data_IF_852183002407
#
_entry.id   IF_852183002407
#
_cell.length_a   1.000
_cell.length_b   1.000
_cell.length_c   1.000
_cell.angle_alpha   90.00
_cell.angle_beta   90.00
_cell.angle_gamma   90.00
#
_symmetry.space_group_name_H-M   'P 1'
#
loop_
_entity.id
_entity.type
_entity.pdbx_description
1 polymer ?
#
# COMPACT_ATOMS: atom_id res chain seq x y z
N UNK A 1 15.87 9.65 -8.52
CA UNK A 1 15.13 9.49 -6.97
C UNK A 1 15.89 8.71 -5.94
N UNK A 2 15.82 9.57 -4.55
CA UNK A 2 16.96 9.26 -3.72
C UNK A 2 16.13 7.76 -2.93
N UNK A 3 16.76 6.86 -1.85
CA UNK A 3 16.38 6.63 -0.98
C UNK A 3 17.60 6.33 0.06
N UNK A 4 17.03 6.68 1.32
CA UNK A 4 17.97 6.48 2.73
C UNK A 4 17.51 5.15 3.29
N UNK A 5 18.47 4.14 3.59
CA UNK A 5 18.92 3.24 3.90
C UNK A 5 19.26 2.60 5.64
N UNK A 6 19.14 2.33 6.36
CA UNK A 6 19.52 1.60 7.23
C UNK A 6 21.17 0.87 7.20
N UNK A 7 22.24 0.71 7.61
CA UNK A 7 23.59 -0.66 7.70
C UNK A 7 22.76 -0.84 8.28
N UNK A 8 22.59 -2.83 8.03
CA UNK A 8 22.59 -3.42 9.03
C UNK A 8 23.61 -4.20 9.84
N UNK A 9 24.35 -3.40 9.89
CA UNK A 9 25.79 -4.12 10.74
C UNK A 9 25.77 -2.47 11.47
N UNK A 10 25.93 -1.45 11.11
CA UNK A 10 26.27 -0.44 11.87
C UNK A 10 24.80 0.60 12.54
N UNK A 11 23.73 0.29 12.33
CA UNK A 11 22.56 0.51 12.06
C UNK A 11 22.92 2.13 11.50
N UNK A 12 24.16 2.99 11.17
CA UNK A 12 23.45 4.13 10.42
C UNK A 12 22.85 4.21 9.33
N UNK A 13 22.44 5.54 9.26
CA UNK A 13 21.68 5.97 8.17
C UNK A 13 22.48 6.33 6.52
N UNK A 14 21.85 6.32 5.64
CA UNK A 14 23.02 6.22 4.41
C UNK A 14 22.00 6.95 3.30
N UNK A 15 22.02 7.43 2.49
CA UNK A 15 21.77 8.07 1.11
C UNK A 15 22.26 7.29 0.31
N UNK A 16 21.17 6.83 -0.83
CA UNK A 16 21.44 6.37 -1.99
C UNK A 16 20.63 7.15 -2.81
N UNK A 17 21.46 7.46 -4.58
CA UNK A 17 20.90 7.77 -5.21
C UNK A 17 20.40 7.00 -6.53
N UNK A 18 19.76 6.99 -6.89
CA UNK A 18 19.73 6.30 -8.94
C UNK A 18 20.86 5.41 -9.51
N UNK A 19 20.82 4.31 -9.80
CA UNK A 19 22.17 3.83 -10.38
C UNK A 19 23.14 3.36 -9.34
N UNK A 20 22.63 3.72 -7.86
CA UNK A 20 24.02 2.51 -7.04
C UNK A 20 22.99 2.59 -6.00
N UNK A 21 21.45 2.39 -5.92
CA UNK A 21 20.91 1.31 -4.61
C UNK A 21 21.27 -0.17 -4.79
N UNK A 22 22.21 -0.39 -3.30
CA UNK A 22 22.37 -1.41 -3.16
C UNK A 22 21.29 -2.69 -2.83
N UNK A 23 21.30 -3.73 -2.77
CA UNK A 23 20.37 -4.54 -2.15
C UNK A 23 19.53 -4.04 -0.75
N UNK A 24 18.30 -4.29 -1.07
CA UNK A 24 18.12 -4.04 0.86
C UNK A 24 16.56 -5.02 1.09
N UNK A 25 16.33 -4.95 2.40
CA UNK A 25 15.40 -5.84 2.79
C UNK A 25 14.64 -4.79 3.14
N UNK A 26 13.06 -4.41 3.22
CA UNK A 26 12.29 -4.03 3.19
C UNK A 26 11.04 -4.47 4.72
N UNK A 27 10.74 -3.69 5.80
CA UNK A 27 10.06 -3.89 6.64
C UNK A 27 8.34 -3.43 6.67
N UNK A 28 7.63 -4.05 6.78
CA UNK A 28 6.42 -3.71 6.22
C UNK A 28 5.29 -3.88 7.59
N UNK A 29 4.67 -2.57 8.50
CA UNK A 29 4.00 -3.30 9.96
C UNK A 29 3.31 -2.09 10.12
N UNK A 30 2.22 -2.42 11.57
CA UNK A 30 1.30 -1.45 11.44
C UNK A 30 1.83 -0.53 12.47
N UNK A 31 1.86 0.96 12.66
CA UNK A 31 2.56 1.90 13.77
C UNK A 31 2.07 1.84 14.87
N UNK A 32 2.72 1.30 16.09
CA UNK A 32 2.14 1.81 16.95
C UNK A 32 2.70 2.90 17.57
N UNK A 33 1.62 3.98 18.44
CA UNK A 33 1.53 5.61 18.85
C UNK A 33 2.39 5.43 19.49
N UNK A 34 3.71 6.75 19.47
CA UNK A 34 4.69 7.43 20.18
C UNK A 34 5.53 6.32 20.60
N UNK A 35 6.02 5.41 19.67
CA UNK A 35 6.44 4.07 19.95
C UNK A 35 7.19 3.80 18.86
N UNK A 36 7.28 4.45 17.32
CA UNK A 36 7.92 4.71 16.22
C UNK A 36 9.54 5.11 16.45
N UNK A 37 10.52 4.83 16.27
CA UNK A 37 11.86 5.75 16.13
C UNK A 37 11.58 6.67 14.70
N UNK A 38 11.62 8.24 15.00
CA UNK A 38 11.90 8.82 13.84
C UNK A 38 13.13 8.67 13.43
N UNK A 39 13.09 9.42 12.09
CA UNK A 39 14.78 10.17 11.28
C UNK A 39 15.52 10.59 12.27
N UNK A 40 15.16 11.41 12.92
CA UNK A 40 16.09 12.93 13.77
C UNK A 40 16.57 11.60 15.23
N UNK A 41 15.55 10.91 15.71
CA UNK A 41 15.70 9.96 16.62
C UNK A 41 17.05 9.22 16.33
N UNK A 42 16.97 8.11 14.99
CA UNK A 42 18.17 7.32 14.32
C UNK A 42 19.82 8.20 14.73
N UNK A 43 19.73 9.34 13.91
CA UNK A 43 20.72 10.95 14.07
C UNK A 43 20.83 10.73 15.37
N UNK A 44 20.20 11.16 16.20
CA UNK A 44 20.48 11.67 18.17
C UNK A 44 21.26 9.90 18.56
N UNK A 45 20.90 8.40 18.11
CA UNK A 45 21.63 7.25 18.56
C UNK A 45 22.63 7.39 18.01
N UNK A 46 23.05 7.50 16.02
CA UNK A 46 24.19 7.53 16.57
C UNK A 46 25.25 8.22 16.61
N UNK A 47 24.48 9.44 17.02
CA UNK A 47 25.64 10.85 17.77
C UNK A 47 26.20 9.85 19.93
N UNK A 48 24.64 9.75 19.92
CA UNK A 48 24.96 9.61 21.27
C UNK A 48 23.95 7.82 21.27
N UNK A 49 24.84 6.42 21.79
CA UNK A 49 24.23 5.60 21.83
C UNK A 49 23.75 5.28 22.97
N UNK A 50 23.42 5.87 23.52
CA UNK A 50 22.52 5.95 25.41
C UNK A 50 21.50 6.66 25.15
N UNK A 51 21.48 7.37 24.10
CA UNK A 51 20.19 8.40 23.92
C UNK A 51 19.15 7.52 24.13
N UNK A 52 17.79 8.06 25.17
CA UNK A 52 17.18 7.20 25.51
C UNK A 52 15.87 6.41 24.53
N UNK A 53 15.96 7.01 23.01
CA UNK A 53 15.44 6.98 22.31
C UNK A 53 15.40 5.34 21.85
N UNK A 54 16.69 4.60 21.86
CA UNK A 54 17.28 3.22 22.15
C UNK A 54 15.96 2.49 22.68
N UNK A 55 15.50 3.28 23.45
CA UNK A 55 14.49 2.14 24.50
C UNK A 55 12.94 1.91 23.72
N UNK A 56 12.69 2.86 22.55
CA UNK A 56 11.67 2.52 22.06
C UNK A 56 11.33 1.00 21.20
N UNK A 57 10.22 0.78 21.60
CA UNK A 57 9.81 -0.78 20.13
C UNK A 57 10.22 -0.46 18.91
N UNK A 58 9.86 0.73 18.34
CA UNK A 58 10.61 1.25 16.61
C UNK A 58 11.99 1.08 16.57
N UNK A 59 12.65 1.55 17.66
CA UNK A 59 13.99 0.96 17.39
C UNK A 59 14.02 -0.64 17.26
N UNK A 60 13.87 -1.17 18.45
CA UNK A 60 13.88 -2.59 18.25
C UNK A 60 13.34 -3.33 17.14
N UNK A 61 12.42 -2.68 15.94
CA UNK A 61 11.69 -3.33 15.00
C UNK A 61 12.91 -2.82 14.13
N UNK A 62 13.98 -1.38 13.77
CA UNK A 62 15.01 -1.34 13.20
C UNK A 62 15.69 -2.57 13.37
N UNK A 63 16.58 -2.52 14.71
CA UNK A 63 17.39 -3.28 14.85
C UNK A 63 16.99 -4.84 14.26
N UNK A 64 16.08 -5.83 14.67
CA UNK A 64 15.48 -7.06 13.97
C UNK A 64 15.34 -7.24 12.88
N UNK A 65 14.93 -5.99 11.98
CA UNK A 65 14.82 -5.87 10.66
C UNK A 65 16.19 -6.03 10.20
N UNK A 66 17.37 -5.29 10.80
CA UNK A 66 18.63 -5.44 10.23
C UNK A 66 19.13 -6.89 10.45
N UNK A 67 18.82 -7.39 11.39
CA UNK A 67 19.49 -8.91 12.00
C UNK A 67 18.89 -9.74 10.59
N UNK A 68 17.99 -9.80 10.32
CA UNK A 68 16.97 -10.58 9.69
C UNK A 68 17.99 -10.24 8.60
N UNK A 69 17.96 -9.47 7.87
CA UNK A 69 18.24 -8.92 6.39
C UNK A 69 19.84 -9.30 6.95
N UNK A 70 20.81 -9.36 7.78
CA UNK A 70 22.22 -9.97 7.40
C UNK A 70 22.14 -11.64 7.13
N UNK A 71 21.16 -12.21 8.21
CA UNK A 71 20.89 -13.48 7.93
C UNK A 71 20.41 -14.07 6.53
N UNK A 72 20.26 -12.95 6.23
CA UNK A 72 20.09 -12.97 4.33
C UNK A 72 21.32 -12.73 3.65
N UNK A 73 22.23 -12.28 4.15
CA UNK A 73 23.44 -11.90 3.86
C UNK A 73 22.99 -10.25 2.91
N UNK A 74 22.27 -9.14 2.97
CA UNK A 74 21.60 -8.51 2.19
C UNK A 74 21.88 -7.25 3.85
N UNK A 75 23.32 -6.19 3.16
CA UNK A 75 23.28 -5.07 4.07
C UNK A 75 23.05 -4.19 4.55
N UNK A 76 21.70 -3.90 3.55
CA UNK A 76 20.75 -2.60 3.65
C UNK A 76 19.45 -3.11 4.10
N UNK A 77 19.03 -2.18 5.25
CA UNK A 77 17.33 -2.58 5.28
C UNK A 77 16.56 -1.03 5.43
N UNK A 78 15.38 -1.04 4.83
CA UNK A 78 14.62 0.14 4.91
C UNK A 78 13.45 -0.01 5.37
N UNK A 79 12.95 0.93 6.40
CA UNK A 79 11.85 1.75 7.40
C UNK A 79 11.32 2.75 6.99
N UNK A 80 10.08 2.76 7.12
CA UNK A 80 9.58 4.29 6.24
C UNK A 80 9.66 4.91 7.69
N UNK A 81 9.39 4.97 8.94
CA UNK A 81 9.65 5.18 10.04
C UNK A 81 10.31 6.35 10.31
N UNK A 82 11.75 5.49 9.97
CA UNK A 82 13.28 6.33 9.84
C UNK A 82 14.03 6.84 8.89
N UNK A 83 13.80 5.76 7.73
CA UNK A 83 14.13 6.14 6.54
C UNK A 83 13.49 7.71 6.06
N UNK A 84 12.63 8.05 5.76
CA UNK A 84 11.79 9.44 5.56
C UNK A 84 12.01 10.13 7.08
N UNK A 85 12.39 11.13 6.42
CA UNK A 85 12.46 12.71 6.75
C UNK A 85 11.13 13.37 6.67
N UNK A 86 9.84 12.97 7.34
CA UNK A 86 8.57 13.28 7.60
C UNK A 86 8.90 14.75 8.36
N UNK A 87 9.74 15.60 7.88
CA UNK A 87 9.88 17.12 8.63
C UNK A 87 9.98 17.76 7.20
N UNK A 88 10.48 16.95 6.43
CA UNK A 88 10.87 17.51 4.92
C UNK A 88 9.48 17.08 3.83
N UNK A 89 8.96 18.39 3.38
CA UNK A 89 7.94 18.03 3.09
C UNK A 89 8.15 17.65 1.41
N UNK A 90 9.19 17.84 1.01
CA UNK A 90 9.74 17.85 -0.36
C UNK A 90 10.14 16.14 -0.57
N UNK A 91 10.91 15.69 0.47
CA UNK A 91 11.36 14.48 0.93
C UNK A 91 9.91 13.54 1.18
N UNK A 92 9.11 13.66 1.83
CA UNK A 92 7.82 13.27 1.79
C UNK A 92 7.04 13.21 0.73
N UNK A 93 6.67 14.45 0.25
CA UNK A 93 6.07 13.66 -1.40
C UNK A 93 7.10 13.21 -2.12
N UNK A 94 8.74 13.19 -2.28
CA UNK A 94 8.84 12.39 -3.25
C UNK A 94 8.95 10.93 -2.77
N UNK A 95 8.95 10.42 -1.32
CA UNK A 95 8.83 9.23 -1.14
C UNK A 95 7.30 8.57 -1.07
N UNK A 96 6.29 9.16 -0.69
CA UNK A 96 4.67 8.89 -0.73
C UNK A 96 4.76 8.08 -2.95
N UNK A 97 5.50 8.99 -3.12
CA UNK A 97 5.21 9.02 -4.94
C UNK A 97 6.63 7.59 -5.30
N UNK A 98 7.26 7.79 -4.42
CA UNK A 98 8.37 6.56 -4.77
C UNK A 98 8.03 4.89 -4.09
N UNK A 99 7.29 4.99 -2.72
CA UNK A 99 7.47 3.91 -2.58
C UNK A 99 7.06 2.35 -2.59
N UNK A 100 6.05 2.53 -3.58
CA UNK A 100 5.64 1.70 -4.70
C UNK A 100 7.13 0.73 -5.22
N UNK A 101 7.90 1.66 -5.59
CA UNK A 101 9.05 0.92 -6.22
C UNK A 101 9.92 0.57 -5.21
N UNK A 102 10.01 1.30 -4.15
CA UNK A 102 10.92 0.84 -3.39
C UNK A 102 10.45 -0.58 -2.69
N UNK A 103 9.33 -1.22 -2.61
CA UNK A 103 8.24 -2.04 -2.06
C UNK A 103 8.85 -2.75 -3.17
N UNK A 104 8.79 -2.88 -4.87
CA UNK A 104 9.01 -3.46 -5.53
C UNK A 104 9.98 -4.00 -6.03
N UNK A 105 11.52 -2.89 -5.56
CA UNK A 105 12.91 -3.54 -5.59
C UNK A 105 13.28 -3.75 -4.53
N UNK A 106 13.22 -3.97 -3.35
CA UNK A 106 13.46 -5.00 -2.47
C UNK A 106 13.68 -6.33 -2.24
N UNK A 107 14.65 -6.75 -1.75
CA UNK A 107 15.02 -8.06 -2.08
C UNK A 107 13.93 -9.06 -1.73
N UNK A 108 13.67 -8.79 -0.11
CA UNK A 108 12.86 -8.98 0.87
C UNK A 108 12.00 -8.00 1.44
N UNK A 109 10.88 -8.11 1.22
CA UNK A 109 9.47 -7.53 2.34
C UNK A 109 9.11 -8.31 3.82
N UNK A 110 9.96 -7.54 4.95
CA UNK A 110 9.68 -8.07 6.20
C UNK A 110 8.19 -7.84 6.62
N UNK A 111 7.33 -8.52 6.70
CA UNK A 111 5.69 -7.89 7.34
C UNK A 111 5.92 -8.48 9.16
N UNK A 112 5.66 -7.56 10.04
CA UNK A 112 5.63 -7.88 11.21
C UNK A 112 4.11 -7.52 11.88
N UNK A 113 3.27 -8.78 12.08
CA UNK A 113 2.36 -8.83 12.41
C UNK A 113 1.94 -9.14 13.76
N UNK A 114 1.75 -7.54 14.61
CA UNK A 114 2.01 -7.29 16.44
C UNK A 114 1.20 -7.66 17.01
N UNK A 115 -0.10 -7.82 15.96
CA UNK A 115 -1.43 -8.65 16.68
C UNK A 115 -1.78 -10.06 16.18
N UNK A 116 -0.84 -10.75 15.68
CA UNK A 116 -1.10 -12.22 15.82
C UNK A 116 -1.26 -12.64 16.61
N UNK A 117 -1.93 -13.76 17.20
CA UNK A 117 -2.57 -14.55 18.00
C UNK A 117 -1.43 -15.67 17.65
N UNK A 118 -0.52 -16.42 18.12
CA UNK A 118 -0.17 -17.90 17.87
C UNK A 118 -0.69 -18.89 18.34
N UNK A 119 -1.93 -18.53 19.33
CA UNK A 119 -2.48 -19.82 20.40
C UNK A 119 -3.99 -19.82 19.83
N UNK A 120 -4.39 -19.18 18.62
CA UNK A 120 -5.05 -19.44 17.98
C UNK A 120 -5.50 -21.08 17.20
N UNK A 121 -6.57 -21.38 17.12
CA UNK A 121 -6.72 -22.95 16.49
C UNK A 121 -6.06 -23.26 15.20
N UNK A 122 -5.72 -22.41 14.57
CA UNK A 122 -5.64 -22.35 13.21
C UNK A 122 -4.68 -21.23 12.50
N UNK A 123 -3.86 -20.99 11.54
CA UNK A 123 -3.44 -19.84 11.08
C UNK A 123 -4.58 -19.14 10.19
N UNK A 124 -5.12 -19.98 9.70
CA UNK A 124 -6.88 -19.74 9.11
C UNK A 124 -7.68 -18.91 9.87
N UNK A 125 -7.57 -18.75 11.27
CA UNK A 125 -8.70 -18.44 12.49
C UNK A 125 -7.45 -17.34 12.79
N UNK A 126 -6.43 -17.43 12.88
CA UNK A 126 -5.74 -15.95 13.58
C UNK A 126 -5.07 -14.75 12.40
N UNK A 127 -4.42 -14.92 11.13
CA UNK A 127 -4.35 -14.31 10.47
C UNK A 127 -4.90 -13.31 9.84
N UNK A 128 -6.64 -13.36 9.37
CA UNK A 128 -7.40 -12.78 9.16
C UNK A 128 -7.63 -11.37 10.06
N UNK A 129 -7.52 -11.84 11.30
CA UNK A 129 -7.63 -10.91 12.49
C UNK A 129 -6.54 -9.90 12.62
N UNK A 130 -5.70 -10.11 12.53
CA UNK A 130 -4.16 -8.91 12.04
C UNK A 130 -4.96 -7.68 11.57
N UNK A 131 -4.49 -6.44 12.05
CA UNK A 131 -4.95 -5.11 11.28
C UNK A 131 -4.04 -5.10 10.45
N UNK A 132 -3.16 -5.39 9.88
CA UNK A 132 -2.20 -5.41 8.91
C UNK A 132 -3.20 -5.42 7.29
N UNK A 133 -3.96 -6.42 7.30
CA UNK A 133 -4.84 -6.91 6.14
C UNK A 133 -5.61 -4.82 6.04
N UNK A 134 -6.30 -4.77 7.36
CA UNK A 134 -7.05 -3.33 6.80
C UNK A 134 -6.49 -2.11 6.66
N UNK A 135 -5.37 -2.13 6.52
CA UNK A 135 -4.43 -0.85 6.20
C UNK A 135 -4.43 -0.44 5.05
N UNK A 136 -4.40 1.11 4.54
CA UNK A 136 -4.69 1.38 3.13
C UNK A 136 -2.95 0.71 2.74
N UNK A 137 -2.06 1.64 3.14
CA UNK A 137 -0.65 1.56 2.71
C UNK A 137 -0.13 0.17 2.80
N UNK A 138 -0.58 -0.95 3.45
CA UNK A 138 0.15 -2.43 3.37
C UNK A 138 -1.09 -2.98 2.37
N UNK A 139 -1.46 -2.49 1.03
CA UNK A 139 -2.25 -2.93 -0.14
C UNK A 139 -0.66 -3.34 -0.61
N UNK A 140 0.12 -1.85 -1.16
CA UNK A 140 1.08 -2.17 -2.11
C UNK A 140 1.97 -2.62 -1.55
N UNK A 141 3.01 -2.75 -0.36
CA UNK A 141 3.36 -3.74 -0.01
C UNK A 141 3.20 -4.86 0.82
N UNK A 142 2.02 -5.47 0.08
CA UNK A 142 1.86 -6.49 -0.17
C UNK A 142 1.87 -7.05 -1.43
N UNK A 143 1.60 -5.94 -2.19
CA UNK A 143 1.50 -6.92 -4.09
C UNK A 143 3.11 -6.30 -4.47
N UNK A 144 3.30 -5.15 -3.86
CA UNK A 144 4.72 -4.72 -4.82
C UNK A 144 5.90 -5.57 -5.15
N UNK A 145 5.85 -6.16 -4.10
CA UNK A 145 7.43 -6.95 -3.44
C UNK A 145 6.94 -8.41 -4.07
N UNK A 146 8.37 -8.86 -4.51
CA UNK A 146 8.39 -10.10 -5.25
C UNK A 146 8.29 -11.28 -4.28
N UNK A 147 9.21 -10.79 -3.66
CA UNK A 147 8.95 -11.63 -1.85
C UNK A 147 8.33 -10.90 -0.22
N UNK A 148 7.94 -11.77 0.15
CA UNK A 148 6.96 -11.40 1.20
C UNK A 148 7.15 -12.69 2.12
N UNK A 149 8.04 -12.12 3.38
CA UNK A 149 7.72 -13.01 4.92
C UNK A 149 7.37 -12.21 5.86
N UNK A 150 5.76 -13.32 6.62
CA UNK A 150 5.46 -13.02 7.87
C UNK A 150 6.02 -13.93 9.31
N UNK A 151 6.14 -12.47 9.96
CA UNK A 151 6.29 -12.68 11.13
C UNK A 151 5.60 -12.27 12.43
N UNK A 152 5.56 -13.02 13.31
CA UNK A 152 4.62 -12.67 14.71
C UNK A 152 5.43 -11.30 15.75
N UNK A 153 5.00 -10.90 16.42
CA UNK A 153 5.25 -9.92 17.10
C UNK A 153 6.86 -10.00 17.96
N UNK A 154 7.32 -11.45 17.95
CA UNK A 154 8.49 -12.37 18.29
C UNK A 154 9.14 -12.49 17.57
N UNK A 155 9.09 -11.99 16.36
CA UNK A 155 9.58 -12.03 15.14
C UNK A 155 10.11 -13.53 14.74
N UNK A 156 9.20 -14.61 15.16
CA UNK A 156 9.23 -15.94 14.91
C UNK A 156 7.96 -16.07 13.30
N UNK A 157 8.86 -16.61 12.66
CA UNK A 157 8.38 -17.02 11.18
C UNK A 157 7.11 -17.90 10.94
N UNK A 158 6.25 -17.18 10.13
CA UNK A 158 4.95 -17.65 9.66
C UNK A 158 4.64 -17.91 8.24
N UNK A 159 5.11 -17.51 7.70
CA UNK A 159 5.27 -18.14 6.22
C UNK A 159 5.98 -17.12 5.37
N UNK A 160 5.40 -17.57 3.66
CA UNK A 160 6.26 -16.93 2.48
C UNK A 160 4.79 -16.58 1.98
N UNK A 161 4.88 -15.49 1.22
CA UNK A 161 3.74 -14.79 0.40
C UNK A 161 3.25 -16.17 -0.29
N UNK A 162 4.02 -16.35 -1.06
CA UNK A 162 3.66 -17.50 -2.38
C UNK A 162 2.67 -18.97 -1.73
N UNK A 163 3.20 -18.92 -0.23
CA UNK A 163 2.68 -20.69 0.33
C UNK A 163 1.41 -20.02 0.91
N UNK A 164 1.17 -19.09 1.40
CA UNK A 164 -0.15 -18.41 1.66
C UNK A 164 -0.74 -18.42 0.93
N UNK A 165 -0.56 -17.74 -0.73
CA UNK A 165 -1.24 -17.16 -1.25
C UNK A 165 -2.43 -17.58 -1.38
N UNK A 166 -2.90 -18.77 -1.55
CA UNK A 166 -4.51 -19.47 -1.25
C UNK A 166 -5.22 -18.59 0.17
N UNK A 167 -4.69 -18.47 1.39
CA UNK A 167 -5.32 -17.69 2.80
C UNK A 167 -5.46 -16.25 2.29
N UNK A 168 -4.34 -15.72 1.51
CA UNK A 168 -4.49 -14.32 1.42
C UNK A 168 -5.68 -14.02 0.46
N UNK A 169 -5.48 -14.63 -0.72
CA UNK A 169 -6.69 -14.39 -1.86
C UNK A 169 -8.17 -14.55 -0.92
N UNK A 170 -8.29 -15.37 0.18
CA UNK A 170 -9.54 -15.37 0.55
C UNK A 170 -9.73 -14.31 1.61
N UNK A 171 -8.65 -13.50 2.22
CA UNK A 171 -8.35 -12.63 3.01
C UNK A 171 -8.75 -11.39 2.13
N UNK A 172 -8.15 -10.91 1.19
CA UNK A 172 -8.04 -9.94 0.54
C UNK A 172 -8.44 -9.73 -0.79
N UNK A 173 -8.99 -10.86 -1.26
CA UNK A 173 -9.64 -10.35 -2.14
C UNK A 173 -8.57 -10.53 -3.70
N UNK A 174 -7.08 -10.17 -3.71
CA UNK A 174 -6.31 -10.23 -4.68
C UNK A 174 -5.83 -11.88 -4.97
N UNK A 175 -5.92 -12.05 -6.87
CA UNK A 175 -6.12 -13.38 -7.04
C UNK A 175 -4.61 -14.34 -6.84
N UNK A 176 -4.66 -15.28 -6.80
CA UNK A 176 -3.24 -16.12 -6.08
C UNK A 176 -2.12 -15.74 -7.45
N UNK A 177 -2.51 -15.80 -8.41
CA UNK A 177 -1.72 -15.41 -9.85
C UNK A 177 -0.48 -13.96 -9.52
N UNK A 178 -1.78 -12.76 -9.13
CA UNK A 178 -1.24 -11.44 -8.92
C UNK A 178 -0.26 -11.88 -7.53
N UNK A 179 -0.62 -12.46 -7.03
CA UNK A 179 0.45 -12.39 -5.27
C UNK A 179 1.90 -13.06 -5.58
N UNK A 180 1.54 -14.07 -6.75
CA UNK A 180 2.69 -15.13 -7.17
C UNK A 180 3.46 -14.05 -8.07
N UNK A 181 2.79 -13.52 -9.07
CA UNK A 181 3.73 -12.43 -9.80
C UNK A 181 2.97 -11.05 -9.76
N UNK A 182 3.81 -9.78 -9.25
CA UNK A 182 3.29 -8.71 -9.60
C UNK A 182 3.11 -8.09 -10.78
N UNK A 183 4.35 -8.74 -11.78
CA UNK A 183 4.08 -7.96 -12.84
C UNK A 183 2.82 -7.99 -13.88
N UNK A 184 1.32 -8.90 -13.01
CA UNK A 184 0.54 -9.10 -14.24
C UNK A 184 -0.39 -7.83 -13.44
N UNK A 185 0.09 -6.68 -12.39
CA UNK A 185 -1.24 -6.06 -11.48
C UNK A 185 -1.16 -5.13 -13.09
N UNK A 186 -0.75 -4.11 -13.80
CA UNK A 186 -1.17 -4.04 -14.46
C UNK A 186 -1.91 -3.81 -15.67
N UNK A 187 -1.65 -5.53 -16.33
CA UNK A 187 -3.09 -5.61 -17.05
C UNK A 187 -4.63 -5.98 -16.77
N UNK A 188 -4.62 -6.05 -15.29
CA UNK A 188 -5.77 -5.98 -14.65
C UNK A 188 -6.64 -4.77 -14.77
N UNK A 189 -8.15 -4.84 -14.95
CA UNK A 189 -8.77 -3.44 -15.15
C UNK A 189 -8.62 -2.67 -13.84
N UNK A 190 -8.99 -1.50 -14.03
CA UNK A 190 -8.43 -0.49 -13.04
C UNK A 190 -9.81 -0.99 -11.81
N UNK A 191 -11.20 -1.00 -12.19
CA UNK A 191 -11.88 -1.46 -11.13
C UNK A 191 -11.56 -2.33 -10.25
N UNK A 192 -11.10 -3.77 -10.60
CA UNK A 192 -10.84 -4.37 -10.15
C UNK A 192 -9.75 -4.11 -9.58
N UNK A 193 -8.47 -3.65 -9.47
CA UNK A 193 -7.55 -2.93 -8.63
C UNK A 193 -8.27 -1.95 -7.92
N UNK A 194 -8.98 -1.26 -7.77
CA UNK A 194 -9.86 -0.36 -6.89
C UNK A 194 -10.51 -1.40 -6.10
N UNK A 195 -10.80 -2.67 -6.00
CA UNK A 195 -11.71 -3.21 -4.94
C UNK A 195 -10.99 -4.12 -4.43
N UNK A 196 -9.72 -3.98 -3.95
CA UNK A 196 -8.56 -4.93 -3.66
C UNK A 196 -8.65 -3.90 -2.08
N UNK A 197 -8.75 -2.48 -2.49
CA UNK A 197 -8.97 -1.33 -1.34
C UNK A 197 -10.19 -0.84 -0.74
N UNK A 198 -11.04 -1.92 -1.20
CA UNK A 198 -12.44 -1.96 -0.51
C UNK A 198 -12.57 -1.65 0.61
N UNK A 199 -11.95 -3.02 1.39
CA UNK A 199 -11.94 -3.29 2.75
C UNK A 199 -10.87 -2.46 3.87
N UNK A 200 -10.48 -1.06 2.91
CA UNK A 200 -8.99 -1.00 3.44
C UNK A 200 -9.22 0.18 4.42
N UNK A 201 -8.50 1.07 5.24
CA UNK A 201 -8.15 2.02 6.19
C UNK A 201 -7.46 2.84 6.22
N UNK A 202 -7.35 4.23 6.49
CA UNK A 202 -6.52 5.11 6.32
C UNK A 202 -6.21 6.19 7.61
N UNK A 203 -5.39 6.53 8.22
CA UNK A 203 -5.74 7.40 9.04
C UNK A 203 -5.87 9.04 8.82
N UNK A 204 -5.31 9.08 7.46
CA UNK A 204 -5.72 11.08 6.99
C UNK A 204 -6.49 10.04 5.96
N UNK A 205 -7.30 10.71 5.54
CA UNK A 205 -8.49 11.09 4.58
C UNK A 205 -7.51 11.03 3.10
N UNK A 206 -6.69 11.28 3.07
CA UNK A 206 -6.12 11.66 1.73
C UNK A 206 -5.47 10.50 1.67
N UNK A 207 -4.65 9.35 2.03
CA UNK A 207 -4.28 8.81 2.34
C UNK A 207 -4.62 7.67 1.58
N UNK A 208 -5.49 7.54 1.60
CA UNK A 208 -6.85 6.55 0.44
C UNK A 208 -6.66 6.61 -0.78
N UNK A 209 -5.93 8.12 -1.12
CA UNK A 209 -5.69 8.00 -2.17
C UNK A 209 -4.20 7.49 -2.55
N UNK A 210 -3.29 8.28 -1.94
CA UNK A 210 -1.94 8.31 -1.99
C UNK A 210 -1.33 6.79 -1.66
N UNK A 211 -2.13 6.14 -0.61
CA UNK A 211 -1.58 4.50 -0.75
C UNK A 211 -1.98 3.76 -1.94
N UNK A 212 -2.13 4.36 -3.09
CA UNK A 212 -3.15 3.57 -4.52
C UNK A 212 -2.18 3.93 -5.31
N UNK A 213 -0.96 5.02 -5.37
CA UNK A 213 -0.40 5.69 -6.81
C UNK A 213 0.13 4.59 -7.56
N UNK A 214 1.39 3.91 -6.93
CA UNK A 214 1.67 2.45 -7.03
C UNK A 214 1.39 1.77 -8.24
N UNK A 215 0.01 1.27 -7.53
CA UNK A 215 -0.93 0.48 -8.15
C UNK A 215 -1.41 0.29 -9.54
N UNK A 216 -1.87 1.99 -9.52
CA UNK A 216 -2.07 2.91 -10.72
C UNK A 216 -0.96 2.87 -11.91
N UNK A 217 0.00 3.17 -11.37
CA UNK A 217 1.77 3.80 -11.66
C UNK A 217 1.15 5.13 -12.23
N UNK A 218 0.85 5.96 -10.94
CA UNK A 218 0.55 7.65 -11.07
C UNK A 218 1.11 8.27 -10.58
N UNK A 219 1.69 9.66 -10.51
CA UNK A 219 2.11 10.48 -9.64
C UNK A 219 1.38 12.09 -9.19
N UNK A 220 1.34 12.57 -8.10
CA UNK A 220 0.65 13.49 -7.94
C UNK A 220 1.10 13.93 -7.36
N UNK A 221 1.03 15.62 -6.57
CA UNK A 221 1.11 16.59 -5.89
C UNK A 221 0.59 16.05 -4.78
N UNK A 222 1.69 15.87 -3.45
CA UNK A 222 1.04 15.74 -2.13
C UNK A 222 0.20 16.72 -1.07
N UNK A 223 -1.47 16.99 -1.31
CA UNK A 223 -2.02 17.97 -0.58
C UNK A 223 -2.55 17.31 0.63
N UNK A 224 -1.63 17.22 1.53
CA UNK A 224 -2.77 17.11 3.55
C UNK A 224 -3.74 18.39 3.58
N UNK A 225 -5.10 17.78 4.21
CA UNK A 225 -6.27 19.30 3.82
C UNK A 225 -6.84 19.00 3.05
N UNK A 226 -7.09 18.47 2.22
CA UNK A 226 -7.65 18.20 0.88
C UNK A 226 -9.06 17.37 0.72
N UNK A 227 -8.96 15.90 1.79
CA UNK A 227 -9.60 15.65 2.11
C UNK A 227 -10.44 14.55 1.29
N UNK A 228 -11.39 14.75 0.85
CA UNK A 228 -11.96 13.29 -0.23
C UNK A 228 -11.26 13.65 -1.67
N UNK A 229 -10.83 14.75 -1.81
CA UNK A 229 -10.71 15.86 -3.19
C UNK A 229 -9.58 14.87 -3.56
N UNK A 230 -8.68 14.26 -2.80
CA UNK A 230 -7.69 13.39 -2.90
C UNK A 230 -7.73 12.30 -3.80
N UNK A 231 -8.99 11.87 -3.08
CA UNK A 231 -9.19 10.33 -4.33
C UNK A 231 -9.98 10.59 -5.27
N UNK A 232 -10.68 12.09 -5.92
CA UNK A 232 -11.30 12.93 -7.44
C UNK A 232 -9.81 12.70 -8.06
N UNK A 233 -8.45 13.36 -7.85
CA UNK A 233 -7.10 13.28 -8.42
C UNK A 233 -6.98 12.46 -8.27
N UNK A 234 -6.63 11.12 -7.77
CA UNK A 234 -6.22 9.90 -8.52
C UNK A 234 -7.01 9.57 -9.37
N UNK A 235 -8.75 9.77 -9.53
CA UNK A 235 -9.34 9.23 -10.79
C UNK A 235 -9.11 9.58 -11.98
N UNK A 236 -8.27 10.96 -11.57
CA UNK A 236 -8.15 12.06 -12.66
C UNK A 236 -6.89 11.30 -13.45
N UNK A 237 -5.90 11.07 -12.78
CA UNK A 237 -4.19 10.77 -13.06
C UNK A 237 -4.62 9.67 -13.98
N UNK A 238 -5.61 8.10 -12.97
CA UNK A 238 -5.62 6.88 -14.05
C UNK A 238 -6.64 7.92 -14.85
N UNK A 239 -6.97 8.51 -15.56
CA UNK A 239 -7.80 8.60 -17.00
C UNK A 239 -6.89 9.09 -17.11
N UNK A 240 -5.84 10.39 -17.00
CA UNK A 240 -4.96 10.66 -18.10
C UNK A 240 -3.82 9.67 -18.71
N UNK A 241 -3.83 8.57 -17.99
CA UNK A 241 -3.03 7.50 -18.22
C UNK A 241 -3.54 6.59 -18.80
N UNK A 242 -4.96 5.80 -19.13
CA UNK A 242 -5.58 5.23 -19.56
C UNK A 242 -6.81 4.62 -19.76
N UNK A 243 -7.39 4.44 -21.12
CA UNK A 243 -8.63 4.70 -21.15
C UNK A 243 -9.52 2.97 -20.84
N UNK A 244 -9.38 2.65 -19.62
CA UNK A 244 -9.72 1.97 -19.26
C UNK A 244 -11.42 2.07 -18.70
N UNK A 245 -12.50 1.87 -19.33
CA UNK A 245 -13.82 1.83 -19.21
C UNK A 245 -14.48 1.35 -17.47
N UNK A 246 -13.49 0.41 -17.20
CA UNK A 246 -13.75 -0.07 -15.34
C UNK A 246 -13.90 0.93 -14.68
N UNK A 247 -12.97 2.04 -14.87
CA UNK A 247 -12.96 2.97 -13.99
C UNK A 247 -14.39 3.82 -13.81
N UNK A 248 -15.44 3.45 -14.47
CA UNK A 248 -16.96 3.75 -14.03
C UNK A 248 -17.80 2.95 -13.83
N UNK A 249 -17.33 1.37 -13.47
CA UNK A 249 -18.23 -0.16 -12.81
C UNK A 249 -18.07 0.12 -11.48
N UNK A 250 -17.82 1.02 -10.95
CA UNK A 250 -18.34 1.67 -9.62
C UNK A 250 -19.80 1.30 -9.39
N UNK A 251 -20.19 1.13 -8.00
CA UNK A 251 -21.70 0.62 -7.78
C UNK A 251 -21.86 1.05 -5.91
N UNK A 252 -22.08 1.98 -6.33
CA UNK A 252 -22.86 2.48 -4.77
C UNK A 252 -24.13 1.81 -4.25
N UNK A 253 -23.92 0.93 -3.48
CA UNK A 253 -25.26 -0.19 -2.77
C UNK A 253 -25.98 0.96 -2.16
N UNK A 254 -27.25 1.32 -2.43
CA UNK A 254 -28.10 2.32 -1.78
C UNK A 254 -28.47 1.83 -0.53
N UNK A 255 -28.08 2.13 0.88
CA UNK A 255 -28.25 1.21 1.89
C UNK A 255 -29.95 1.74 1.88
N UNK A 256 -30.37 2.16 0.88
CA UNK A 256 -32.16 2.27 1.26
C UNK A 256 -33.13 0.81 0.78
N UNK A 257 -32.65 -0.80 1.54
CA UNK A 257 -33.28 -1.35 1.39
C UNK A 257 -34.76 -1.25 2.82
N UNK A 258 -35.41 -0.25 2.30
CA UNK A 258 -36.58 0.21 2.90
C UNK A 258 -37.96 -0.66 1.78
N UNK A 259 -37.79 -1.87 2.09
CA UNK A 259 -39.12 -2.68 0.87
C UNK A 259 -40.32 -2.14 0.73
N UNK A 260 -40.68 -0.24 1.73
CA UNK A 260 -41.57 0.29 2.19
C UNK A 260 -42.23 1.73 1.12
N UNK A 261 -40.93 1.58 0.13
CA UNK A 261 -41.68 2.87 -0.88
C UNK A 261 -41.06 2.32 -2.31
N UNK A 262 -42.26 1.88 -2.79
CA UNK A 262 -42.55 1.77 -4.32
C UNK A 262 -42.61 2.92 -5.12
N UNK A 263 -42.58 4.07 -4.64
CA UNK A 263 -42.86 5.63 -4.78
C UNK A 263 -41.87 6.70 -4.66
N UNK A 264 -40.83 6.52 -4.54
CA UNK A 264 -39.29 7.45 -4.87
C UNK A 264 -38.52 6.76 -5.77
N UNK A 265 -39.20 7.09 -7.19
CA UNK A 265 -37.87 6.90 -8.01
C UNK A 265 -37.41 7.82 -8.51
N UNK A 266 -36.46 8.61 -7.34
CA UNK A 266 -34.80 9.29 -7.39
C UNK A 266 -33.70 8.15 -7.31
N UNK A 267 -33.85 7.51 -8.97
CA UNK A 267 -32.08 7.27 -8.59
C UNK A 267 -31.14 8.08 -8.06
N UNK A 268 -30.23 8.06 -7.17
CA UNK A 268 -29.78 9.40 -6.66
C UNK A 268 -28.65 9.68 -7.16
N UNK A 269 -28.30 10.73 -8.46
CA UNK A 269 -27.88 11.43 -9.00
C UNK A 269 -26.25 10.64 -8.75
N UNK A 270 -25.78 9.81 -9.60
CA UNK A 270 -24.45 9.19 -9.39
C UNK A 270 -23.24 10.58 -9.71
N UNK A 271 -22.45 10.76 -8.98
CA UNK A 271 -21.14 11.70 -9.46
C UNK A 271 -20.30 10.57 -10.50
N UNK A 272 -19.82 11.26 -11.29
CA UNK A 272 -18.98 10.76 -12.46
C UNK A 272 -18.20 10.07 -11.86
N UNK A 273 -17.67 10.57 -10.59
CA UNK A 273 -16.21 9.55 -10.31
C UNK A 273 -16.98 8.83 -8.73
N UNK A 274 -15.90 7.90 -8.21
CA UNK A 274 -16.71 6.72 -7.25
C UNK A 274 -15.95 7.76 -6.07
N UNK A 275 -16.45 7.78 -5.16
CA UNK A 275 -16.31 8.30 -3.69
C UNK A 275 -15.11 8.18 -2.87
N UNK A 276 -14.99 6.67 -2.95
CA UNK A 276 -14.38 5.70 -2.08
C UNK A 276 -14.01 3.94 -3.00
N UNK A 277 -12.73 3.89 -2.48
CA UNK A 277 -12.19 2.79 -3.18
C UNK A 277 -13.24 1.29 -2.93
N UNK A 278 -14.36 1.34 -1.78
CA UNK A 278 -15.45 0.65 -1.69
C UNK A 278 -16.67 0.61 -2.55
N UNK A 279 -16.65 1.88 -2.94
CA UNK A 279 -17.90 1.73 -4.40
C UNK A 279 -16.96 0.26 -5.29
N UNK A 280 -16.46 0.58 -5.57
CA UNK A 280 -15.92 -0.47 -5.96
C UNK A 280 -15.65 -2.07 -5.85
N UNK A 281 -16.36 -2.48 -4.31
CA UNK A 281 -16.30 -3.66 -3.96
C UNK A 281 -16.92 -4.75 -4.89
N UNK A 282 -17.85 -4.88 -5.57
CA UNK A 282 -18.21 -6.01 -6.75
C UNK A 282 -17.65 -5.90 -7.75
N UNK A 283 -16.38 -5.25 -7.77
CA UNK A 283 -15.71 -5.35 -9.21
C UNK A 283 -14.09 -6.67 -9.06
N UNK A 284 -14.64 -7.06 -8.60
CA UNK A 284 -12.94 -8.37 -7.78
C UNK A 284 -12.57 -9.41 -9.30
N UNK A 285 -14.03 -9.70 -10.03
CA UNK A 285 -14.10 -10.72 -11.04
C UNK A 285 -14.32 -10.01 -12.01
N UNK A 286 -13.76 -8.57 -12.49
CA UNK A 286 -14.04 -7.95 -14.00
C UNK A 286 -12.97 -8.11 -15.01
N UNK A 287 -13.15 -8.91 -15.82
CA UNK A 287 -12.04 -8.94 -16.65
C UNK A 287 -11.87 -7.89 -18.33
N UNK A 288 -10.68 -8.00 -18.89
CA UNK A 288 -10.73 -7.36 -20.14
C UNK A 288 -11.34 -7.94 -20.96
N UNK A 289 -12.35 -7.57 -22.13
CA UNK A 289 -12.88 -8.77 -23.07
C UNK A 289 -12.58 -8.91 -24.46
N UNK A 290 -11.33 -8.51 -24.74
CA UNK A 290 -10.10 -8.10 -25.98
C UNK A 290 -10.07 -7.26 -26.02
N UNK A 291 -10.04 -5.80 -25.68
CA UNK A 291 -9.89 -4.69 -26.34
C UNK A 291 -8.36 -3.91 -25.12
N UNK A 292 -7.31 -3.60 -25.88
CA UNK A 292 -5.93 -2.76 -25.25
C UNK A 292 -6.58 -1.93 -24.53
N UNK A 293 -6.93 -1.80 -23.45
CA UNK A 293 -6.96 -0.07 -22.80
C UNK A 293 -5.85 0.99 -22.60
N UNK A 294 -4.93 0.63 -23.25
CA UNK A 294 -3.95 1.78 -23.08
C UNK A 294 -3.88 2.23 -24.32
N UNK A 295 -4.19 1.88 -25.72
CA UNK A 295 -4.30 2.38 -27.50
C UNK A 295 -5.95 2.40 -27.49
N UNK A 296 -6.65 2.54 -26.67
CA UNK A 296 -8.10 2.95 -27.48
C UNK A 296 -8.74 4.02 -27.17
N UNK A 297 -9.46 5.10 -27.75
CA UNK A 297 -10.21 6.07 -27.86
C UNK A 297 -11.33 5.95 -26.94
N UNK A 298 -11.97 5.21 -26.04
CA UNK A 298 -13.17 5.14 -25.74
C UNK A 298 -13.74 6.52 -24.98
N UNK A 299 -13.13 7.40 -23.87
CA UNK A 299 -13.02 8.57 -23.58
C UNK A 299 -12.04 9.56 -22.98
N UNK A 300 -12.09 10.78 -23.02
CA UNK A 300 -11.20 11.48 -22.58
C UNK A 300 -12.40 12.52 -21.58
N UNK A 301 -11.34 13.14 -20.56
CA UNK A 301 -11.38 14.02 -19.41
C UNK A 301 -11.34 15.58 -20.45
N UNK A 302 -12.47 16.25 -19.89
CA UNK A 302 -12.18 17.80 -20.77
C UNK A 302 -12.47 18.73 -19.94
N UNK A 303 -12.83 19.80 -19.07
CA UNK A 303 -13.12 20.98 -18.43
C UNK A 303 -14.50 21.41 -18.64
N UNK A 304 -15.43 20.13 -19.45
CA UNK A 304 -16.78 20.11 -19.66
C UNK A 304 -17.42 18.97 -19.31
N UNK A 305 -16.77 17.87 -18.99
CA UNK A 305 -16.84 16.49 -17.97
C UNK A 305 -16.20 15.59 -19.35
N UNK A 306 -16.74 14.19 -19.33
CA UNK A 306 -16.42 13.11 -19.99
C UNK A 306 -16.83 13.57 -21.18
N UNK A 307 -16.41 12.83 -22.13
CA UNK A 307 -16.26 12.69 -23.42
C UNK A 307 -16.30 11.06 -23.93
N UNK A 308 -17.02 10.25 -24.48
CA UNK A 308 -17.14 8.90 -24.38
C UNK A 308 -17.30 9.22 -26.18
N UNK A 309 -16.31 8.22 -26.95
CA UNK A 309 -16.32 8.58 -28.63
C UNK A 309 -16.50 7.26 -28.83
#
# INVERSE_FOLDING_TARGET
>A
MGIRLVDAQTLRMRWFMDGNIPQYAILSHTWENDQEISYQEMIAISENPAHPAVEKRGYAKVVETCQKARRNNIAYAWVDTCCIDKTSSSELSEAINSMYRWYQQAEVCYVLLTDFDAASASLRDALPKCRWWTRGWCLQELVAPQRVEFFDAGWNYIGLKTDLASLITEITGIEKEVLIDSSLIESLPVARRMSWAAGRETSREEDMAYCLLGIFNVSMPMLYGEGKKAFLRLQEQIIHTSNDLSIFAFHRRSLTNNLSSRYNSSRPYRDLFATSPRDFIGCRDLVHTRMDVHWNNAFSLTNKGIHFR
#
